data_IF_120676132272
#
_entry.id   IF_120676132272
#
_cell.length_a   1.000
_cell.length_b   1.000
_cell.length_c   1.000
_cell.angle_alpha   90.00
_cell.angle_beta   90.00
_cell.angle_gamma   90.00
#
_symmetry.space_group_name_H-M   'P 1'
#
loop_
_entity.id
_entity.type
_entity.pdbx_description
1 polymer ?
#
# COMPACT_ATOMS: atom_id res chain seq x y z
N UNK A 1 28.60 -19.13 66.10
CA UNK A 1 29.66 -19.50 65.66
C UNK A 1 30.03 -20.88 65.91
N UNK A 2 30.19 -21.46 64.85
CA UNK A 2 31.07 -22.70 64.60
C UNK A 2 30.61 -23.38 62.64
N UNK A 3 31.62 -22.96 61.85
CA UNK A 3 32.76 -23.93 61.63
C UNK A 3 32.49 -25.13 60.86
N UNK A 4 32.56 -24.84 59.11
CA UNK A 4 32.71 -26.44 58.70
C UNK A 4 34.52 -26.59 58.79
N UNK A 5 35.17 -27.67 58.16
CA UNK A 5 34.71 -27.91 56.78
C UNK A 5 34.60 -29.56 56.88
N UNK A 6 34.47 -30.50 56.44
CA UNK A 6 34.95 -30.67 54.75
C UNK A 6 34.30 -31.89 53.57
N UNK A 7 34.21 -31.25 52.80
CA UNK A 7 34.64 -32.20 51.14
C UNK A 7 34.81 -33.42 51.18
N UNK A 8 33.98 -34.37 50.22
CA UNK A 8 34.34 -35.21 49.95
C UNK A 8 34.15 -34.70 48.33
N UNK A 9 34.90 -35.79 47.45
CA UNK A 9 34.90 -34.83 45.90
C UNK A 9 34.17 -36.18 45.23
N UNK A 10 33.19 -35.81 44.51
CA UNK A 10 32.84 -36.85 44.13
C UNK A 10 32.66 -36.66 42.00
N UNK A 11 33.79 -36.97 40.98
CA UNK A 11 33.48 -36.44 39.80
C UNK A 11 32.45 -37.32 39.01
N UNK A 12 32.62 -36.70 37.55
CA UNK A 12 32.12 -37.70 36.40
C UNK A 12 30.37 -37.65 36.29
N UNK A 13 29.20 -37.70 35.36
CA UNK A 13 30.04 -37.44 33.88
C UNK A 13 28.95 -36.35 33.63
N UNK A 14 29.19 -35.80 32.84
CA UNK A 14 28.15 -34.93 31.99
C UNK A 14 27.70 -35.42 30.70
N UNK A 15 26.39 -35.65 31.19
CA UNK A 15 25.65 -36.52 29.86
C UNK A 15 24.71 -35.65 29.59
N UNK A 16 25.12 -35.20 28.29
CA UNK A 16 24.75 -34.06 27.25
C UNK A 16 23.50 -34.88 26.47
N UNK A 17 22.08 -34.40 27.03
CA UNK A 17 20.73 -34.40 26.31
C UNK A 17 20.61 -34.64 24.89
N UNK A 18 20.92 -35.00 24.12
CA UNK A 18 21.12 -35.08 22.97
C UNK A 18 19.66 -34.23 22.70
N UNK A 19 20.02 -33.24 21.80
CA UNK A 19 18.82 -32.41 20.90
C UNK A 19 17.91 -33.13 19.83
N UNK A 20 17.20 -33.38 19.74
CA UNK A 20 16.07 -34.34 19.32
C UNK A 20 16.41 -33.39 17.55
N UNK A 21 17.21 -33.59 16.62
CA UNK A 21 17.38 -33.74 15.28
C UNK A 21 16.30 -33.86 14.48
N UNK A 22 15.25 -32.76 14.11
CA UNK A 22 14.07 -32.61 13.63
C UNK A 22 14.39 -33.38 12.38
N UNK A 23 14.13 -34.51 11.85
CA UNK A 23 14.65 -35.03 10.12
C UNK A 23 13.62 -34.42 9.50
N UNK A 24 14.32 -33.06 8.91
CA UNK A 24 13.90 -32.76 7.46
C UNK A 24 13.21 -33.80 6.41
N UNK A 25 12.27 -34.24 6.78
CA UNK A 25 11.77 -35.39 5.33
C UNK A 25 11.71 -34.92 4.08
N UNK A 26 12.70 -34.65 3.47
CA UNK A 26 12.86 -34.47 2.03
C UNK A 26 11.84 -35.24 1.00
N UNK A 27 10.48 -35.18 1.10
CA UNK A 27 9.77 -35.51 0.03
C UNK A 27 10.01 -35.34 -1.35
N UNK A 28 11.20 -36.00 -2.32
CA UNK A 28 11.38 -35.77 -3.37
C UNK A 28 10.54 -36.49 -4.37
N UNK A 29 9.37 -35.73 -4.65
CA UNK A 29 8.73 -36.44 -5.67
C UNK A 29 9.10 -36.23 -7.00
N UNK A 30 9.39 -37.30 -7.28
CA UNK A 30 9.28 -37.22 -8.73
C UNK A 30 8.37 -37.31 -9.59
N UNK A 31 7.45 -36.32 -9.55
CA UNK A 31 6.42 -35.92 -10.79
C UNK A 31 6.25 -35.04 -11.85
N UNK A 32 7.17 -36.29 -13.06
CA UNK A 32 7.12 -35.39 -13.88
C UNK A 32 5.75 -34.33 -14.59
N UNK A 33 6.16 -33.31 -14.01
CA UNK A 33 4.74 -32.59 -14.59
C UNK A 33 6.01 -31.08 -15.16
N UNK A 34 5.21 -31.67 -16.90
CA UNK A 34 5.89 -30.42 -17.69
C UNK A 34 5.25 -29.21 -17.13
N UNK A 35 5.70 -28.37 -16.72
CA UNK A 35 4.52 -26.78 -15.94
C UNK A 35 4.64 -26.12 -17.21
N UNK A 36 3.48 -26.36 -18.42
CA UNK A 36 2.84 -25.56 -19.24
C UNK A 36 2.42 -24.57 -18.55
N UNK A 37 2.85 -23.48 -18.30
CA UNK A 37 2.05 -22.11 -17.54
C UNK A 37 1.96 -21.97 -15.97
N UNK A 38 2.57 -22.36 -15.27
CA UNK A 38 2.93 -22.02 -13.87
C UNK A 38 2.45 -20.31 -13.48
N UNK A 39 0.86 -20.56 -13.81
CA UNK A 39 0.55 -18.80 -12.98
C UNK A 39 0.50 -18.95 -11.77
N UNK A 40 1.42 -17.54 -11.21
CA UNK A 40 1.55 -17.36 -10.00
C UNK A 40 0.36 -17.07 -9.76
N UNK A 41 -0.60 -17.20 -8.58
CA UNK A 41 -2.07 -16.14 -7.84
C UNK A 41 -1.07 -15.14 -7.44
N UNK A 42 -2.00 -14.08 -7.35
CA UNK A 42 -1.17 -13.18 -6.58
C UNK A 42 -1.03 -13.34 -5.03
N UNK A 43 -1.26 -14.83 -4.14
CA UNK A 43 -1.15 -14.97 -3.00
C UNK A 43 -0.02 -15.43 -3.36
N UNK A 44 0.94 -16.44 -4.18
CA UNK A 44 1.95 -16.54 -4.10
C UNK A 44 3.25 -15.76 -4.48
N UNK A 45 2.80 -14.78 -5.63
CA UNK A 45 3.72 -13.92 -5.65
C UNK A 45 4.04 -12.70 -4.71
N UNK A 46 2.57 -12.54 -4.06
CA UNK A 46 3.17 -11.32 -2.45
C UNK A 46 3.75 -12.74 -1.24
N UNK A 47 3.39 -13.82 -1.37
CA UNK A 47 4.22 -14.34 0.05
C UNK A 47 5.79 -14.94 -0.77
N UNK A 48 6.01 -15.14 -1.94
CA UNK A 48 7.50 -14.98 -2.57
C UNK A 48 8.47 -13.15 -2.13
N UNK A 49 7.26 -12.29 -2.96
CA UNK A 49 8.28 -11.22 -2.63
C UNK A 49 8.12 -9.84 -1.23
N UNK A 50 7.08 -10.92 -0.25
CA UNK A 50 7.12 -10.45 1.02
C UNK A 50 8.01 -10.29 2.08
N UNK A 51 9.69 -11.74 2.08
CA UNK A 51 10.45 -12.47 2.40
C UNK A 51 11.71 -11.67 2.78
N UNK A 52 11.83 -10.79 1.87
CA UNK A 52 12.46 -9.53 2.44
C UNK A 52 12.34 -8.67 3.55
N UNK A 53 13.13 -8.72 4.54
CA UNK A 53 13.20 -8.44 5.77
C UNK A 53 14.00 -7.20 6.29
N UNK A 54 14.98 -6.92 5.09
CA UNK A 54 16.15 -5.92 5.41
C UNK A 54 15.84 -4.75 4.84
N UNK A 55 15.87 -3.52 5.93
CA UNK A 55 15.81 -2.41 5.77
C UNK A 55 15.39 -1.56 4.66
N UNK A 56 14.40 -0.79 4.17
CA UNK A 56 14.38 -0.31 2.95
C UNK A 56 15.59 0.93 2.81
N UNK A 57 15.92 1.12 1.65
CA UNK A 57 16.41 2.92 1.32
C UNK A 57 16.22 2.79 0.19
N UNK A 58 16.02 5.07 -0.07
CA UNK A 58 15.95 4.76 -1.44
C UNK A 58 16.53 6.38 -1.33
N UNK A 59 16.85 6.51 -2.80
CA UNK A 59 17.64 7.64 -3.10
C UNK A 59 16.90 8.45 -4.37
N UNK A 60 17.16 9.57 -4.53
CA UNK A 60 16.30 10.65 -5.78
C UNK A 60 15.21 10.69 -5.49
N UNK A 61 14.28 11.44 -6.39
CA UNK A 61 13.10 11.95 -6.17
C UNK A 61 11.76 11.08 -6.92
N UNK A 62 10.76 11.11 -6.27
CA UNK A 62 9.63 10.53 -7.17
C UNK A 62 9.76 10.32 -8.61
N UNK A 63 10.32 11.13 -9.39
CA UNK A 63 10.43 11.57 -10.54
C UNK A 63 12.02 11.02 -11.39
N UNK A 64 12.93 10.38 -10.29
CA UNK A 64 14.23 10.19 -10.63
C UNK A 64 14.50 9.98 -9.22
N UNK A 65 14.69 8.38 -9.24
CA UNK A 65 15.24 7.55 -7.95
C UNK A 65 15.74 6.28 -8.29
N UNK A 66 15.75 5.33 -6.76
CA UNK A 66 15.48 4.10 -6.60
C UNK A 66 15.23 3.63 -5.37
N UNK A 67 14.64 2.11 -4.85
CA UNK A 67 14.69 1.94 -3.74
C UNK A 67 15.07 0.22 -3.77
N UNK A 68 15.48 0.08 -2.67
CA UNK A 68 16.32 -1.13 -2.59
C UNK A 68 15.69 -1.77 -0.99
N UNK A 69 15.50 -3.01 -1.44
CA UNK A 69 15.04 -3.69 -0.28
C UNK A 69 13.29 -3.39 0.01
N UNK A 70 12.70 -3.15 -1.48
CA UNK A 70 11.51 -2.60 -1.27
C UNK A 70 10.49 -3.79 -0.91
N UNK A 71 9.63 -2.84 -0.09
CA UNK A 71 8.37 -3.70 0.12
C UNK A 71 7.14 -4.19 -0.76
N UNK A 72 6.37 -5.43 -1.03
CA UNK A 72 5.26 -5.30 -1.57
C UNK A 72 3.96 -5.26 -0.77
N UNK A 73 3.09 -4.42 -0.96
CA UNK A 73 1.75 -4.33 -0.67
C UNK A 73 0.88 -5.69 -0.66
N UNK A 74 0.01 -6.03 0.17
CA UNK A 74 -0.55 -7.09 0.21
C UNK A 74 -1.63 -7.11 -0.41
N UNK A 75 -1.84 -8.10 -1.51
CA UNK A 75 -2.98 -8.04 -2.73
C UNK A 75 -4.43 -7.58 -2.17
N UNK A 76 -4.74 -7.77 -1.18
CA UNK A 76 -5.80 -7.74 -0.68
C UNK A 76 -5.81 -8.12 1.41
N UNK A 77 -6.77 -7.09 1.81
CA UNK A 77 -6.79 -6.72 3.63
C UNK A 77 -7.85 -7.28 3.64
N UNK A 78 -8.46 -6.94 5.20
CA UNK A 78 -9.88 -6.91 5.57
C UNK A 78 -10.71 -5.88 4.57
N UNK A 79 -10.79 -4.73 4.39
CA UNK A 79 -10.77 -3.79 3.78
C UNK A 79 -10.15 -2.98 2.83
N UNK A 80 -9.52 -3.35 1.86
CA UNK A 80 -9.24 -2.52 0.76
C UNK A 80 -8.32 -4.59 -0.09
N UNK A 81 -8.36 -3.80 -1.45
CA UNK A 81 -7.66 -4.75 -2.24
C UNK A 81 -6.56 -3.81 -2.94
N UNK A 82 -5.50 -4.64 -4.14
CA UNK A 82 -5.10 -4.07 -5.22
C UNK A 82 -5.94 -4.25 -6.61
N UNK A 83 -6.07 -3.06 -7.56
CA UNK A 83 -6.66 -3.29 -8.40
C UNK A 83 -6.57 -3.77 -9.17
N UNK A 84 -5.66 -4.45 -10.05
CA UNK A 84 -5.37 -4.94 -11.44
C UNK A 84 -4.34 -5.86 -10.91
N UNK A 85 -3.97 -7.32 -11.37
CA UNK A 85 -3.81 -8.51 -11.13
C UNK A 85 -2.40 -8.31 -12.15
N UNK A 86 -2.48 -7.93 -13.02
CA UNK A 86 -1.38 -7.80 -14.53
C UNK A 86 -0.58 -6.40 -14.13
N UNK A 87 -1.03 -5.38 -13.49
CA UNK A 87 -0.03 -4.70 -12.49
C UNK A 87 0.17 -4.90 -11.96
N UNK A 88 0.08 -5.77 -10.65
CA UNK A 88 0.13 -6.01 -9.76
C UNK A 88 1.68 -7.17 -9.81
N UNK A 89 1.48 -8.16 -10.48
CA UNK A 89 2.42 -9.35 -11.30
C UNK A 89 3.63 -9.18 -12.22
N UNK A 90 3.39 -7.20 -12.32
CA UNK A 90 4.73 -6.75 -13.02
C UNK A 90 5.28 -5.69 -12.21
N UNK A 91 5.43 -5.99 -11.03
CA UNK A 91 6.41 -5.48 -9.55
C UNK A 91 6.13 -4.22 -9.66
N UNK A 92 4.64 -3.55 -9.65
CA UNK A 92 4.09 -2.11 -9.66
C UNK A 92 3.39 -1.95 -8.00
N UNK A 93 3.46 -3.09 -7.21
CA UNK A 93 2.90 -2.66 -5.55
C UNK A 93 4.03 -2.69 -4.54
N UNK A 94 5.09 -2.22 -5.06
CA UNK A 94 6.38 -2.13 -4.20
C UNK A 94 6.59 -0.74 -3.74
N UNK A 95 6.60 -0.82 -2.46
CA UNK A 95 7.01 0.80 -1.72
C UNK A 95 8.14 0.78 -0.70
N UNK A 96 8.95 1.64 0.08
CA UNK A 96 9.47 1.67 1.15
C UNK A 96 8.49 1.24 2.23
N UNK A 97 10.18 0.88 2.95
CA UNK A 97 8.98 -0.25 4.35
C UNK A 97 7.69 0.47 4.97
N UNK A 98 8.73 1.56 5.69
CA UNK A 98 7.59 2.72 6.07
C UNK A 98 6.73 3.37 6.14
N UNK A 99 6.38 3.51 4.20
CA UNK A 99 5.43 3.78 3.60
C UNK A 99 4.54 2.38 3.44
N UNK A 100 4.60 1.51 3.25
CA UNK A 100 3.93 0.22 3.52
C UNK A 100 3.29 0.14 4.65
N UNK A 101 3.65 0.79 6.02
CA UNK A 101 3.53 0.07 7.31
C UNK A 101 2.31 1.44 7.36
N UNK A 102 2.63 2.59 7.13
CA UNK A 102 1.85 3.64 7.03
C UNK A 102 0.43 3.35 5.87
N UNK A 103 0.45 3.08 5.02
CA UNK A 103 -0.77 2.54 4.01
C UNK A 103 -1.64 1.59 5.32
N UNK A 104 -0.47 0.32 5.33
CA UNK A 104 -1.85 -0.64 6.37
C UNK A 104 -1.91 -0.20 7.27
N UNK A 105 -1.54 0.43 8.72
CA UNK A 105 -2.00 0.94 9.65
C UNK A 105 -3.28 2.11 9.43
N UNK A 106 -3.33 2.95 8.19
CA UNK A 106 -4.52 3.43 7.78
C UNK A 106 -5.92 2.89 7.62
N UNK A 107 -5.44 1.79 6.55
CA UNK A 107 -6.67 0.42 6.33
C UNK A 107 -6.78 -0.03 7.95
N UNK A 108 -6.17 -0.12 8.46
CA UNK A 108 -6.83 -0.63 9.83
C UNK A 108 -7.70 -0.12 10.56
N UNK A 109 -7.20 1.57 10.61
CA UNK A 109 -7.97 2.60 11.47
C UNK A 109 -9.32 2.89 10.62
N UNK A 110 -9.14 2.58 9.40
CA UNK A 110 -10.67 2.45 8.44
C UNK A 110 -11.50 1.66 8.40
N UNK A 111 -11.19 0.57 9.01
CA UNK A 111 -12.27 -0.77 9.08
C UNK A 111 -12.98 -0.80 10.04
N UNK A 112 -12.44 0.09 11.30
CA UNK A 112 -13.04 0.77 12.30
C UNK A 112 -13.60 1.92 12.30
N UNK A 113 -13.82 2.99 11.74
CA UNK A 113 -14.49 3.54 11.45
C UNK A 113 -15.40 3.73 10.18
N UNK A 114 -14.74 2.75 9.60
CA UNK A 114 -15.95 2.85 8.49
C UNK A 114 -16.23 1.54 8.16
N UNK A 115 -16.70 0.14 8.94
CA UNK A 115 -17.23 -1.28 9.31
C UNK A 115 -17.86 -1.62 8.00
N UNK A 116 -16.79 -2.49 6.88
CA UNK A 116 -17.36 -3.07 5.51
C UNK A 116 -16.99 -2.01 4.98
N UNK A 117 -16.53 -0.86 4.79
CA UNK A 117 -16.57 -0.02 3.59
C UNK A 117 -14.81 -0.64 3.02
N UNK A 118 -15.11 -0.89 1.63
CA UNK A 118 -13.95 -1.56 1.24
C UNK A 118 -13.29 -0.08 0.21
N UNK A 119 -12.00 -0.35 0.42
CA UNK A 119 -11.22 0.58 -0.48
C UNK A 119 -9.95 -0.14 -1.97
N UNK A 120 -9.52 0.98 -2.14
CA UNK A 120 -8.68 -0.15 -3.62
C UNK A 120 -7.19 0.61 -3.58
N UNK A 121 -6.35 0.03 -3.67
CA UNK A 121 -5.13 0.70 -3.84
C UNK A 121 -4.91 0.37 -5.18
N UNK A 122 -4.02 1.35 -6.26
CA UNK A 122 -3.64 1.63 -7.46
C UNK A 122 -2.36 1.17 -7.11
N UNK A 123 -1.31 1.55 -8.37
CA UNK A 123 -0.09 1.72 -8.36
C UNK A 123 0.88 2.56 -7.31
N UNK A 124 1.87 1.63 -6.49
CA UNK A 124 2.77 2.34 -6.09
C UNK A 124 4.67 2.00 -6.80
N UNK A 125 5.83 1.96 -6.37
CA UNK A 125 6.83 2.01 -6.91
C UNK A 125 7.23 0.20 -7.33
N UNK A 126 7.74 0.42 -8.63
CA UNK A 126 8.48 -0.96 -8.85
C UNK A 126 9.39 -1.58 -8.12
N UNK A 127 9.52 -2.72 -7.97
CA UNK A 127 11.02 -3.33 -6.89
C UNK A 127 12.01 -3.29 -6.65
N UNK A 128 12.63 -2.44 -8.01
CA UNK A 128 13.84 -1.46 -7.69
C UNK A 128 13.94 -0.29 -7.78
N UNK A 129 12.61 0.43 -7.42
CA UNK A 129 12.08 1.69 -8.43
C UNK A 129 12.58 2.11 -9.48
N UNK A 130 13.05 3.01 -10.04
CA UNK A 130 13.56 3.84 -11.15
C UNK A 130 11.98 3.94 -12.21
N UNK A 131 12.18 3.99 -13.45
CA UNK A 131 10.99 4.25 -14.46
C UNK A 131 10.38 3.20 -14.16
N UNK A 132 8.86 3.60 -14.50
CA UNK A 132 7.52 2.90 -14.39
C UNK A 132 6.80 3.20 -15.26
N UNK A 133 6.99 2.83 -16.66
CA UNK A 133 5.86 3.40 -18.07
C UNK A 133 4.72 2.91 -17.77
N UNK A 134 3.50 3.89 -17.92
CA UNK A 134 4.02 5.12 -18.53
C UNK A 134 4.21 6.22 -17.27
N UNK A 135 4.09 5.94 -15.70
CA UNK A 135 4.52 6.34 -14.91
C UNK A 135 5.41 7.56 -15.45
N UNK A 136 5.42 8.70 -14.69
CA UNK A 136 7.11 9.83 -14.66
C UNK A 136 7.45 9.46 -13.09
N UNK A 137 6.49 9.18 -12.30
CA UNK A 137 6.31 9.02 -10.57
C UNK A 137 6.85 7.69 -10.33
N UNK A 138 7.17 7.42 -9.15
CA UNK A 138 7.39 6.06 -8.42
C UNK A 138 8.29 5.34 -8.36
N UNK A 139 9.11 6.05 -8.81
CA UNK A 139 10.68 5.76 -8.92
C UNK A 139 11.52 5.71 -7.74
N UNK A 140 11.15 6.17 -6.28
CA UNK A 140 12.06 6.04 -5.06
C UNK A 140 11.02 4.88 -3.65
N UNK A 141 9.68 4.85 -4.26
CA UNK A 141 9.16 4.09 -2.90
C UNK A 141 8.25 4.83 -2.15
N UNK A 142 8.20 6.07 -2.56
CA UNK A 142 7.86 7.22 -1.63
C UNK A 142 6.36 7.75 -1.97
N UNK A 143 5.71 6.88 -3.00
CA UNK A 143 4.80 7.82 -3.97
C UNK A 143 3.49 6.11 -4.17
N UNK A 144 2.30 6.45 -3.60
CA UNK A 144 1.61 5.47 -3.93
C UNK A 144 -0.06 5.73 -4.42
N UNK A 145 -0.82 5.61 -5.41
CA UNK A 145 -1.99 5.57 -6.14
C UNK A 145 -3.09 4.97 -5.22
N UNK A 146 -4.03 5.35 -5.05
CA UNK A 146 -5.55 5.17 -4.39
C UNK A 146 -6.57 5.42 -5.40
N UNK A 147 -7.80 4.66 -5.32
CA UNK A 147 -9.03 5.22 -5.80
C UNK A 147 -10.10 5.97 -5.04
N UNK A 148 -10.77 6.96 -5.52
CA UNK A 148 -11.23 7.31 -4.68
C UNK A 148 -12.49 6.29 -4.59
N UNK A 149 -12.98 6.16 -2.89
CA UNK A 149 -14.16 5.34 -2.97
C UNK A 149 -15.59 6.17 -3.15
N UNK A 150 -16.66 5.40 -3.98
CA UNK A 150 -17.80 5.75 -4.56
C UNK A 150 -18.53 5.66 -3.86
N UNK A 151 -19.77 6.17 -4.12
CA UNK A 151 -21.20 6.48 -3.89
C UNK A 151 -22.03 5.97 -5.11
N UNK A 152 -23.12 5.02 -4.83
CA UNK A 152 -24.50 4.77 -5.85
C UNK A 152 -25.88 5.49 -5.28
N UNK A 153 -26.35 6.53 -5.23
CA UNK A 153 -27.29 6.71 -4.55
C UNK A 153 -27.00 7.19 -3.05
N UNK A 154 -26.00 7.63 -2.53
CA UNK A 154 -25.09 8.12 -1.27
C UNK A 154 -25.14 6.76 -0.71
N UNK A 155 -24.84 6.17 -1.13
CA UNK A 155 -24.78 4.52 -0.71
C UNK A 155 -23.14 4.17 -0.80
N UNK A 156 -22.68 3.28 -0.47
CA UNK A 156 -21.10 2.91 -0.32
C UNK A 156 -21.40 2.09 -1.82
N UNK A 157 -20.19 2.07 -2.99
CA UNK A 157 -20.47 1.35 -4.23
C UNK A 157 -18.71 1.34 -4.47
N UNK A 158 -18.59 0.04 -4.95
CA UNK A 158 -17.19 -0.61 -5.31
C UNK A 158 -17.24 -1.36 -6.56
N UNK A 159 -18.11 -1.36 -7.11
CA UNK A 159 -17.90 -1.94 -8.81
C UNK A 159 -17.38 -1.65 -9.69
N UNK A 160 -17.23 -0.34 -9.91
CA UNK A 160 -16.10 0.53 -10.47
C UNK A 160 -14.58 0.32 -10.10
N UNK A 161 -14.39 -0.21 -8.92
CA UNK A 161 -13.31 -0.42 -8.55
C UNK A 161 -12.44 -1.64 -9.05
N UNK A 162 -13.33 -2.87 -9.37
CA UNK A 162 -12.57 -4.14 -9.62
C UNK A 162 -12.59 -4.47 -11.35
N UNK A 163 -12.09 -3.24 -12.28
CA UNK A 163 -12.21 -3.00 -13.20
C UNK A 163 -10.89 -3.15 -13.96
N UNK A 164 -9.71 -3.53 -12.98
CA UNK A 164 -8.79 -3.46 -13.27
C UNK A 164 -7.99 -2.40 -13.94
N UNK A 165 -7.06 -2.56 -14.94
CA UNK A 165 -6.54 -1.49 -16.09
C UNK A 165 -8.02 -1.19 -17.00
N UNK A 166 -9.24 -1.29 -17.04
CA UNK A 166 -9.98 -0.51 -17.53
C UNK A 166 -10.69 0.48 -16.34
N UNK A 167 -10.08 0.50 -14.90
CA UNK A 167 -10.85 1.82 -14.41
C UNK A 167 -10.33 3.10 -15.06
N UNK A 168 -8.86 2.89 -16.04
CA UNK A 168 -8.51 4.67 -16.69
C UNK A 168 -9.47 4.70 -18.05
N UNK A 169 -10.39 4.37 -17.99
CA UNK A 169 -11.48 4.38 -18.99
C UNK A 169 -13.19 4.72 -18.33
N UNK A 170 -12.82 5.22 -17.03
CA UNK A 170 -13.53 5.75 -16.31
C UNK A 170 -13.37 6.99 -16.59
N UNK A 171 -14.69 7.86 -16.39
CA UNK A 171 -15.11 9.55 -16.69
C UNK A 171 -15.98 9.72 -15.67
N UNK A 172 -15.61 11.06 -14.76
CA UNK A 172 -16.30 11.78 -14.01
C UNK A 172 -16.43 12.82 -14.19
N UNK A 173 -17.23 13.90 -13.97
CA UNK A 173 -17.54 15.20 -14.40
C UNK A 173 -16.95 15.89 -13.14
N UNK A 174 -16.51 17.43 -13.17
CA UNK A 174 -16.15 18.08 -11.80
C UNK A 174 -16.63 18.40 -11.16
N UNK A 175 -18.29 17.50 -10.64
CA UNK A 175 -18.77 17.44 -9.81
C UNK A 175 -18.37 16.29 -8.71
N UNK A 176 -17.27 15.31 -9.64
CA UNK A 176 -17.40 13.68 -9.33
C UNK A 176 -18.21 12.96 -9.41
N UNK A 177 -19.22 12.90 -10.32
CA UNK A 177 -20.21 12.17 -10.98
C UNK A 177 -19.86 11.53 -11.82
N UNK A 178 -20.00 9.96 -12.09
CA UNK A 178 -19.80 8.86 -13.07
C UNK A 178 -20.41 9.61 -14.45
N UNK A 179 -20.28 10.15 -15.58
CA UNK A 179 -20.85 10.16 -16.97
C UNK A 179 -21.98 9.63 -17.32
N UNK A 180 -21.31 7.75 -17.67
CA UNK A 180 -22.44 7.48 -17.80
C UNK A 180 -23.40 6.86 -17.03
N UNK A 181 -23.88 7.15 -15.42
CA UNK A 181 -24.29 7.13 -14.36
C UNK A 181 -24.26 7.65 -13.16
N UNK A 182 -24.75 8.88 -13.53
CA UNK A 182 -24.63 10.13 -12.45
C UNK A 182 -25.51 10.25 -11.50
N UNK A 183 -26.17 8.56 -11.09
CA UNK A 183 -25.87 7.96 -9.55
C UNK A 183 -25.23 7.61 -8.90
N UNK A 184 -23.95 7.57 -9.43
CA UNK A 184 -23.15 7.29 -9.43
C UNK A 184 -21.63 8.35 -8.89
N UNK A 185 -21.30 8.78 -7.67
CA UNK A 185 -20.23 9.74 -7.73
C UNK A 185 -19.39 9.11 -6.52
N UNK A 186 -18.15 10.12 -6.51
CA UNK A 186 -17.15 10.55 -5.70
C UNK A 186 -17.53 10.49 -4.27
N UNK A 187 -17.03 10.16 -3.16
CA UNK A 187 -17.38 10.10 -1.83
C UNK A 187 -16.30 10.70 -1.08
N UNK A 188 -16.19 12.32 -1.50
CA UNK A 188 -15.38 13.21 -1.01
C UNK A 188 -15.02 13.33 0.64
N UNK A 189 -16.00 13.10 1.51
CA UNK A 189 -15.59 12.99 2.87
C UNK A 189 -14.67 11.88 3.17
N UNK A 190 -15.04 10.61 2.72
CA UNK A 190 -14.42 9.55 2.90
C UNK A 190 -12.76 9.47 2.43
N UNK A 191 -13.09 10.12 1.24
CA UNK A 191 -11.56 10.20 0.94
C UNK A 191 -10.63 10.92 1.60
N UNK A 192 -11.22 12.37 2.27
CA UNK A 192 -10.31 13.23 2.40
C UNK A 192 -9.87 12.64 4.09
N UNK A 193 -11.30 11.81 4.72
CA UNK A 193 -10.87 10.81 5.73
C UNK A 193 -9.51 9.66 5.35
N UNK A 194 -9.48 9.15 4.24
CA UNK A 194 -8.14 8.23 4.08
C UNK A 194 -7.03 9.27 4.00
N UNK A 195 -6.83 10.57 3.30
CA UNK A 195 -6.06 11.21 3.36
C UNK A 195 -5.45 11.89 4.77
N UNK A 196 -6.26 12.11 4.89
CA UNK A 196 -5.86 12.84 6.54
C UNK A 196 -5.48 11.76 7.79
N UNK A 197 -5.75 10.31 7.75
CA UNK A 197 -5.24 8.92 8.41
C UNK A 197 -3.73 8.70 7.84
N UNK A 198 -3.47 8.63 6.49
CA UNK A 198 -2.60 8.89 6.05
C UNK A 198 -1.48 9.71 6.44
N UNK A 199 -2.05 11.12 6.45
CA UNK A 199 -0.81 11.90 7.16
C UNK A 199 -0.87 11.97 8.63
N UNK A 200 -1.87 11.22 9.82
CA UNK A 200 -1.44 10.64 10.75
C UNK A 200 -0.57 9.75 11.32
N UNK A 201 -0.97 8.49 10.20
CA UNK A 201 0.11 7.44 10.45
C UNK A 201 1.16 7.51 9.85
N UNK A 202 1.51 8.69 8.94
CA UNK A 202 2.70 9.37 8.34
C UNK A 202 3.86 9.82 9.73
N UNK A 203 3.12 10.99 10.28
CA UNK A 203 3.07 11.58 11.36
C UNK A 203 3.96 10.78 12.75
N UNK A 204 3.19 9.49 12.65
CA UNK A 204 4.16 8.46 13.92
C UNK A 204 5.26 7.62 13.48
N UNK A 205 5.66 7.65 12.30
CA UNK A 205 7.03 7.17 11.66
C UNK A 205 7.99 7.93 10.94
N UNK A 206 7.63 9.20 11.34
CA UNK A 206 8.96 10.43 11.52
C UNK A 206 8.40 10.41 9.69
N UNK A 207 7.51 10.76 8.91
CA UNK A 207 7.29 11.11 7.53
C UNK A 207 6.03 12.34 7.45
N UNK A 208 5.83 12.70 6.65
CA UNK A 208 5.11 13.74 5.90
C UNK A 208 4.27 12.96 4.81
N UNK A 209 2.93 13.33 4.58
CA UNK A 209 2.81 13.98 2.77
C UNK A 209 3.26 15.34 2.46
N UNK A 210 4.40 15.28 1.13
CA UNK A 210 4.81 15.80 0.68
C UNK A 210 4.07 17.02 -0.06
N UNK A 211 3.18 16.02 -1.04
CA UNK A 211 2.22 16.65 -2.09
C UNK A 211 1.04 15.29 -2.23
N UNK A 212 -0.37 15.71 -2.87
CA UNK A 212 -1.45 15.41 -3.17
C UNK A 212 -1.85 15.60 -4.40
N UNK A 213 -1.98 14.57 -5.17
CA UNK A 213 -2.42 15.36 -6.81
C UNK A 213 -3.63 14.26 -7.17
N UNK A 214 -4.62 14.78 -7.74
CA UNK A 214 -5.86 15.04 -8.12
C UNK A 214 -6.21 15.93 -9.62
N UNK A 215 -7.60 15.25 -9.74
CA UNK A 215 -8.34 16.08 -10.67
C UNK A 215 -8.10 17.68 -9.95
N UNK A 216 -7.95 18.24 -10.53
CA UNK A 216 -7.68 19.90 -9.87
C UNK A 216 -8.89 20.49 -9.14
N UNK A 217 -10.10 20.24 -10.53
CA UNK A 217 -11.48 20.70 -10.30
C UNK A 217 -12.15 20.17 -8.55
N UNK A 218 -11.64 19.32 -8.11
CA UNK A 218 -12.44 18.60 -6.94
C UNK A 218 -12.01 19.38 -5.94
N UNK A 219 -11.00 20.00 -5.99
CA UNK A 219 -10.24 20.96 -4.52
C UNK A 219 -11.40 21.53 -3.67
N UNK A 220 -12.30 22.24 -4.56
CA UNK A 220 -13.93 22.83 -3.76
C UNK A 220 -14.66 21.90 -2.67
N UNK A 221 -14.66 20.74 -3.85
CA UNK A 221 -15.44 19.89 -2.94
C UNK A 221 -14.82 19.14 -2.07
N UNK A 222 -13.31 18.71 -2.64
CA UNK A 222 -12.68 17.71 -1.20
C UNK A 222 -12.75 19.04 0.00
N UNK A 223 -12.43 20.43 -0.09
CA UNK A 223 -11.93 21.36 1.17
C UNK A 223 -13.21 21.78 1.58
N UNK A 224 -14.58 21.55 0.90
CA UNK A 224 -16.35 21.50 1.63
C UNK A 224 -15.88 20.18 2.71
N UNK A 225 -15.50 19.47 2.81
CA UNK A 225 -15.66 18.32 3.78
C UNK A 225 -15.59 18.63 5.20
N UNK A 226 -15.50 17.55 6.24
CA UNK A 226 -14.95 17.57 7.58
C UNK A 226 -13.45 17.44 7.55
N UNK A 227 -13.08 16.77 6.59
CA UNK A 227 -11.23 16.34 6.85
C UNK A 227 -10.75 17.22 6.01
N UNK A 228 -11.36 17.19 4.75
CA UNK A 228 -10.51 18.48 3.58
C UNK A 228 -10.75 20.05 4.92
N UNK A 229 -11.24 20.49 5.53
CA UNK A 229 -10.74 21.50 6.60
C UNK A 229 -9.58 21.21 7.24
N UNK A 230 -9.46 19.78 7.75
CA UNK A 230 -8.24 19.65 8.87
C UNK A 230 -7.19 18.96 7.76
N UNK A 231 -7.41 18.96 6.65
CA UNK A 231 -6.25 18.58 5.39
C UNK A 231 -5.68 19.96 5.26
N UNK A 232 -6.49 21.30 4.72
CA UNK A 232 -5.61 22.40 4.78
C UNK A 232 -5.29 22.96 5.80
N UNK A 233 -6.08 22.84 7.29
CA UNK A 233 -5.05 22.98 8.63
C UNK A 233 -4.06 22.52 9.04
N UNK A 234 -3.94 21.25 8.73
CA UNK A 234 -2.56 20.81 8.32
C UNK A 234 -1.69 21.42 7.46
N UNK A 235 -2.20 22.55 6.15
CA UNK A 235 -0.85 22.70 4.98
C UNK A 235 -0.67 21.67 4.46
N UNK A 236 -1.44 20.57 4.25
CA UNK A 236 -1.01 19.28 3.16
C UNK A 236 -1.05 19.92 1.76
N UNK A 237 0.37 20.18 0.99
CA UNK A 237 -0.11 20.32 -0.50
C UNK A 237 -0.58 19.82 -1.57
N UNK A 238 -2.05 20.29 -1.90
CA UNK A 238 -2.80 19.86 -3.28
C UNK A 238 -1.87 20.69 -4.46
N UNK A 239 -1.46 19.48 -5.42
CA UNK A 239 -1.25 20.00 -6.99
C UNK A 239 -1.94 21.25 -7.61
N UNK A 240 -1.56 22.54 -7.66
CA UNK A 240 -2.21 23.44 -8.20
C UNK A 240 -2.56 23.45 -9.49
N UNK A 241 -1.62 23.12 -10.35
CA UNK A 241 -2.21 22.64 -11.72
C UNK A 241 -1.39 21.59 -12.10
N UNK A 242 -2.01 20.74 -13.12
CA UNK A 242 -1.76 19.66 -13.47
C UNK A 242 -1.84 19.24 -15.65
N UNK A 243 -1.17 18.99 -16.16
CA UNK A 243 -1.07 19.69 -17.82
C UNK A 243 -2.89 18.69 -18.17
N UNK A 244 -3.40 19.11 -18.86
CA UNK A 244 -4.74 18.93 -19.16
C UNK A 244 -4.74 16.79 -19.46
N UNK A 245 -4.16 16.62 -20.01
CA UNK A 245 -3.96 14.97 -20.17
C UNK A 245 -3.39 14.41 -18.83
N UNK A 246 -2.84 14.50 -17.49
CA UNK A 246 -2.44 13.97 -16.65
C UNK A 246 -3.70 14.62 -15.75
N UNK A 247 -4.46 15.67 -15.18
CA UNK A 247 -5.58 16.20 -14.71
C UNK A 247 -6.79 14.90 -15.00
N UNK A 248 -7.26 15.15 -16.33
CA UNK A 248 -8.14 13.98 -16.86
C UNK A 248 -8.10 12.25 -16.58
N UNK A 249 -6.78 12.22 -16.03
CA UNK A 249 -7.05 11.03 -15.74
C UNK A 249 -6.71 10.53 -14.18
N UNK A 250 -7.14 11.56 -13.55
CA UNK A 250 -7.27 11.37 -11.66
C UNK A 250 -8.45 11.63 -11.27
N UNK A 251 -9.44 11.69 -12.43
CA UNK A 251 -10.83 12.14 -11.84
C UNK A 251 -11.63 10.71 -11.32
N UNK A 252 -10.34 9.79 -11.35
CA UNK A 252 -11.42 8.08 -10.29
C UNK A 252 -10.43 8.05 -9.40
N UNK A 253 -9.40 8.54 -8.80
CA UNK A 253 -7.93 8.18 -7.92
C UNK A 253 -7.35 9.70 -7.76
N UNK A 254 -6.54 9.54 -6.76
CA UNK A 254 -5.42 9.79 -6.62
C UNK A 254 -4.23 9.82 -5.77
N UNK A 255 -2.91 10.54 -6.42
CA UNK A 255 -1.69 10.04 -6.01
C UNK A 255 -1.07 10.77 -4.74
N UNK A 256 -0.11 10.44 -3.87
CA UNK A 256 0.32 11.01 -2.64
C UNK A 256 1.71 10.48 -2.89
N UNK A 257 2.40 11.49 -2.82
CA UNK A 257 4.13 11.31 -2.01
C UNK A 257 4.05 12.02 -1.15
N UNK A 258 5.23 11.12 -0.46
CA UNK A 258 5.42 11.21 1.21
C UNK A 258 7.01 11.81 1.14
N UNK A 259 7.51 12.14 2.23
CA UNK A 259 8.87 12.47 2.35
C UNK A 259 9.00 12.02 3.80
N UNK A 260 10.64 11.56 4.28
CA UNK A 260 11.06 11.99 5.57
C UNK A 260 11.17 12.74 6.21
N UNK A 261 10.73 12.97 7.72
CA UNK A 261 10.93 14.58 7.92
C UNK A 261 12.64 14.65 8.68
#
# INVERSE_FOLDING_TARGET
MKRLPSILLGLLIFGCTETSETEVIYLTDKQNDTCNTCAFSLVDYYSINSLDTLPSTYTGTPANGSLNHAKILPPKGKNFFYFDSTSYLKDRAFTHSDIRDIVLNTYANLDVIYPGRIFSIMEASNKKGGKMDPHRTHQNGMSVDFMFPKLKNGVPYHHLDTLGFLHYLLDFDENGRYTKDTTISIDFETSTHHIYLLALEAEKLNYAIEKVLIYTEYKDELFRTTYGKKLKQKGIYFAQYLTPKINNLHDDHYHIDFKAK
#
